data_IF_794461905481
#
_entry.id   IF_794461905481
#
_cell.length_a   1.000
_cell.length_b   1.000
_cell.length_c   1.000
_cell.angle_alpha   90.00
_cell.angle_beta   90.00
_cell.angle_gamma   90.00
#
_symmetry.space_group_name_H-M   'P 1'
#
loop_
_entity.id
_entity.type
_entity.pdbx_description
1 polymer ?
#
# COMPACT_ATOMS: atom_id res chain seq x y z
N UNK A 1 3.53 1.08 -0.27
CA UNK A 1 2.77 0.84 1.16
C UNK A 1 2.90 -0.11 2.12
N UNK A 2 3.34 -0.51 2.77
CA UNK A 2 2.84 -2.04 3.98
C UNK A 2 2.09 -1.60 4.87
N UNK A 3 1.21 -2.79 4.95
CA UNK A 3 0.10 -2.16 5.66
C UNK A 3 0.56 -4.37 6.17
N UNK A 4 0.54 -4.27 7.90
CA UNK A 4 0.47 -5.12 8.82
C UNK A 4 -0.80 -5.62 9.18
N UNK A 5 -1.71 -6.61 8.99
CA UNK A 5 -2.75 -7.18 9.39
C UNK A 5 -2.50 -7.86 10.89
N UNK A 6 -2.72 -7.35 11.98
CA UNK A 6 -2.55 -8.27 13.57
C UNK A 6 -3.87 -9.28 13.73
N UNK A 7 -3.56 -10.43 14.05
CA UNK A 7 -4.58 -11.25 14.71
C UNK A 7 -5.84 -11.01 14.90
N UNK A 8 -6.02 -9.90 15.16
CA UNK A 8 -7.26 -9.00 15.38
C UNK A 8 -7.75 -8.01 15.18
N UNK A 9 -7.30 -8.00 13.51
CA UNK A 9 -7.95 -7.45 12.54
C UNK A 9 -7.44 -5.40 12.49
N UNK A 10 -6.44 -5.04 13.48
CA UNK A 10 -6.33 -3.98 13.65
C UNK A 10 -5.08 -3.64 12.47
N UNK A 11 -4.88 -2.71 11.62
CA UNK A 11 -4.42 -2.17 10.54
C UNK A 11 -2.91 -1.27 11.27
N UNK A 12 -1.72 -1.71 10.94
CA UNK A 12 -0.75 -0.90 10.77
C UNK A 12 -0.13 -0.67 10.27
N UNK A 13 0.26 0.57 9.81
CA UNK A 13 1.23 0.93 8.64
C UNK A 13 3.04 0.73 9.15
N UNK A 14 2.91 0.17 10.23
CA UNK A 14 4.28 -0.21 10.57
C UNK A 14 4.84 -1.67 11.17
N UNK A 15 3.50 -2.48 10.64
CA UNK A 15 3.10 -4.04 10.69
C UNK A 15 4.75 -4.54 10.30
N UNK A 16 5.77 -5.16 11.80
CA UNK A 16 6.92 -5.44 11.70
C UNK A 16 6.97 -6.14 10.86
N UNK A 17 8.55 -6.59 10.85
CA UNK A 17 8.86 -8.20 10.46
C UNK A 17 9.10 -8.99 11.26
N UNK A 18 9.24 -8.86 12.79
CA UNK A 18 9.10 -9.21 14.16
C UNK A 18 8.02 -10.18 14.35
N UNK A 19 6.65 -9.47 13.89
CA UNK A 19 5.57 -10.08 14.78
C UNK A 19 4.91 -11.66 13.92
N UNK A 20 4.81 -12.37 14.07
CA UNK A 20 4.39 -13.49 13.26
C UNK A 20 2.59 -13.31 13.44
N UNK A 21 2.47 -13.92 11.93
CA UNK A 21 1.02 -13.87 11.58
C UNK A 21 0.57 -12.49 11.03
N UNK A 22 1.90 -11.51 11.16
CA UNK A 22 1.59 -10.32 10.50
C UNK A 22 1.72 -10.21 8.87
N UNK A 23 0.73 -10.40 8.00
CA UNK A 23 0.23 -10.44 6.25
C UNK A 23 0.75 -8.60 6.05
N UNK A 24 1.32 -9.20 4.81
CA UNK A 24 2.23 -8.01 4.09
C UNK A 24 2.18 -8.42 2.45
N UNK A 25 1.98 -7.23 2.10
CA UNK A 25 0.67 -6.69 0.83
C UNK A 25 1.86 -5.46 0.32
N UNK A 26 2.13 -6.24 -0.81
CA UNK A 26 2.02 -4.91 -2.63
C UNK A 26 1.11 -5.39 -3.08
N UNK A 27 0.21 -4.21 -3.56
CA UNK A 27 -0.01 -3.66 -5.01
C UNK A 27 1.02 -3.83 -6.28
N UNK A 28 1.40 -4.46 -6.73
CA UNK A 28 2.25 -4.54 -8.05
C UNK A 28 1.78 -3.99 -9.13
N UNK A 29 0.09 -4.60 -9.64
CA UNK A 29 -0.56 -4.12 -10.75
C UNK A 29 -2.55 -4.59 -10.11
N UNK A 30 -3.01 -3.93 -10.70
CA UNK A 30 -4.31 -4.32 -10.58
C UNK A 30 -5.13 -5.63 -10.69
N UNK A 31 -4.11 -6.28 -11.46
CA UNK A 31 -4.42 -7.64 -11.16
C UNK A 31 -2.91 -8.99 -10.34
N UNK A 32 -2.25 -8.00 -9.51
CA UNK A 32 -0.88 -8.35 -8.80
C UNK A 32 -0.89 -8.37 -7.65
N UNK A 33 -1.18 -8.70 -6.63
CA UNK A 33 -0.57 -8.75 -5.65
C UNK A 33 0.56 -9.30 -4.82
N UNK A 34 1.42 -8.64 -4.48
CA UNK A 34 2.43 -9.26 -3.72
C UNK A 34 2.08 -9.33 -2.56
N UNK A 35 2.07 -10.97 -1.98
CA UNK A 35 1.74 -11.39 -0.17
C UNK A 35 2.55 -12.26 0.24
N UNK A 36 2.79 -12.14 1.74
CA UNK A 36 3.01 -12.96 2.53
C UNK A 36 3.14 -12.52 3.85
N UNK A 37 3.45 -13.76 4.86
CA UNK A 37 2.73 -14.41 6.00
C UNK A 37 4.01 -14.16 6.78
N UNK A 38 4.55 -13.09 7.91
CA UNK A 38 5.06 -13.09 8.66
C UNK A 38 5.31 -14.69 9.87
N UNK A 39 6.42 -15.93 9.38
CA UNK A 39 6.14 -17.04 9.72
C UNK A 39 4.90 -17.80 10.06
N UNK A 40 4.80 -18.10 8.63
CA UNK A 40 3.92 -19.05 8.02
C UNK A 40 3.96 -18.66 6.33
N UNK A 41 3.98 -20.33 5.81
CA UNK A 41 3.92 -20.08 4.25
C UNK A 41 2.55 -19.35 3.47
N UNK A 42 3.63 -18.93 2.24
CA UNK A 42 2.18 -18.21 1.35
C UNK A 42 1.21 -18.97 0.72
N UNK A 43 0.07 -18.49 0.97
CA UNK A 43 -0.98 -19.42 0.30
C UNK A 43 -0.86 -19.92 -1.17
N UNK A 44 -1.00 -21.06 -1.31
CA UNK A 44 -0.54 -21.62 -2.92
C UNK A 44 -0.72 -21.19 -4.06
N UNK A 45 -0.62 -20.96 -5.15
CA UNK A 45 -0.77 -20.46 -6.51
C UNK A 45 -1.93 -21.12 -6.42
N UNK A 46 -2.93 -20.30 -6.99
CA UNK A 46 -4.50 -20.55 -7.97
C UNK A 46 -5.32 -20.68 -6.06
N UNK A 47 -5.03 -20.19 -5.18
CA UNK A 47 -5.48 -20.06 -4.12
C UNK A 47 -6.90 -18.93 -4.41
N UNK A 48 -8.05 -19.19 -3.83
CA UNK A 48 -9.31 -18.40 -4.45
C UNK A 48 -8.98 -17.60 -2.79
N UNK A 49 -9.24 -16.49 -3.13
CA UNK A 49 -9.97 -15.54 -1.72
C UNK A 49 -11.34 -15.37 -1.56
N UNK A 50 -11.71 -15.70 -0.68
CA UNK A 50 -12.85 -15.59 0.03
C UNK A 50 -13.59 -14.30 -0.21
N UNK A 51 -14.73 -14.01 -0.46
CA UNK A 51 -15.65 -12.74 -0.77
C UNK A 51 -14.49 -11.43 0.63
N UNK A 52 -15.24 -11.99 1.85
CA UNK A 52 -14.48 -11.09 2.84
C UNK A 52 -13.47 -10.40 2.74
N UNK A 53 -11.73 -11.64 2.38
CA UNK A 53 -10.70 -11.51 2.24
C UNK A 53 -10.68 -10.79 0.72
N UNK A 54 -11.10 -10.61 -0.15
CA UNK A 54 -11.51 -9.38 -1.56
C UNK A 54 -11.84 -8.27 -1.20
N UNK A 55 -12.79 -8.22 -0.61
CA UNK A 55 -13.17 -7.02 -0.23
C UNK A 55 -12.22 -6.27 1.12
N UNK A 56 -11.34 -6.67 1.97
CA UNK A 56 -10.68 -6.35 2.71
C UNK A 56 -9.21 -5.70 2.36
N UNK A 57 -8.82 -6.50 0.82
CA UNK A 57 -7.91 -6.18 -0.27
C UNK A 57 -8.16 -4.83 -0.87
N UNK A 58 -9.41 -4.97 -0.94
CA UNK A 58 -9.54 -3.48 -2.11
C UNK A 58 -10.05 -2.50 -0.97
N UNK A 59 -10.70 -2.72 0.12
CA UNK A 59 -10.67 -1.23 1.16
C UNK A 59 -9.27 -0.85 1.54
N UNK A 60 -8.25 -1.79 2.13
CA UNK A 60 -7.02 -1.30 2.11
C UNK A 60 -6.43 -0.67 1.10
N UNK A 61 -6.15 -1.25 -0.05
CA UNK A 61 -6.07 -0.06 -1.46
C UNK A 61 -6.25 1.20 -1.82
N UNK A 62 -7.67 1.45 -1.50
CA UNK A 62 -8.58 2.13 -2.09
C UNK A 62 -8.08 3.50 -1.06
N UNK A 63 -8.18 2.80 0.62
CA UNK A 63 -7.25 3.69 1.40
C UNK A 63 -6.38 4.27 1.46
N UNK A 64 -4.88 3.15 0.96
CA UNK A 64 -3.97 3.50 1.02
C UNK A 64 -3.16 3.85 -0.24
N UNK A 65 -3.82 4.37 -1.34
CA UNK A 65 -3.52 4.88 -2.50
C UNK A 65 -2.70 6.32 -2.10
N UNK A 66 -1.73 6.57 -2.90
CA UNK A 66 -1.24 8.13 -2.38
C UNK A 66 -1.83 9.13 -3.47
N UNK A 67 -1.47 8.99 -5.03
CA UNK A 67 -1.69 9.69 -6.06
C UNK A 67 -3.06 9.34 -7.24
N UNK A 68 -2.81 7.56 -7.61
CA UNK A 68 -3.42 6.83 -8.23
C UNK A 68 -3.92 5.62 -8.36
N UNK A 69 -5.63 5.69 -8.09
CA UNK A 69 -6.11 4.55 -8.34
C UNK A 69 -6.75 3.86 -9.99
N UNK A 70 -6.00 2.52 -10.22
CA UNK A 70 -6.32 2.03 -11.16
C UNK A 70 -7.65 0.68 -10.99
N UNK A 71 -8.64 1.43 -11.14
CA UNK A 71 -10.01 0.37 -10.92
C UNK A 71 -10.98 0.08 -11.76
N UNK A 72 -11.43 -1.25 -12.61
CA UNK A 72 -12.17 -1.25 -13.64
C UNK A 72 -13.68 -1.28 -12.66
N UNK A 73 -13.97 -1.39 -11.72
CA UNK A 73 -14.91 -0.97 -11.05
C UNK A 73 -14.67 0.39 -10.38
N UNK A 74 -15.46 0.98 -10.05
CA UNK A 74 -15.74 2.40 -9.82
C UNK A 74 -16.68 2.97 -8.73
N UNK A 75 -17.77 2.00 -8.53
CA UNK A 75 -19.02 2.16 -7.99
C UNK A 75 -18.70 2.74 -6.43
N UNK A 76 -17.52 2.20 -5.33
CA UNK A 76 -17.29 2.17 -4.04
C UNK A 76 -15.91 3.42 -3.99
N UNK A 77 -15.54 3.43 -5.02
CA UNK A 77 -14.33 4.50 -5.03
C UNK A 77 -14.51 5.85 -4.35
N UNK A 78 -15.47 6.46 -4.59
CA UNK A 78 -16.39 7.75 -4.29
C UNK A 78 -16.71 7.57 -2.84
N UNK A 79 -17.17 6.05 -1.63
CA UNK A 79 -17.10 6.03 -0.71
C UNK A 79 -16.20 6.03 0.18
N UNK A 80 -14.91 5.51 -0.38
CA UNK A 80 -13.69 5.03 0.44
C UNK A 80 -12.90 6.56 0.12
N UNK A 81 -13.12 6.36 -0.60
CA UNK A 81 -12.07 7.92 -1.05
C UNK A 81 -12.38 9.25 -1.95
N UNK A 82 -12.94 10.12 -1.09
CA UNK A 82 -13.98 10.74 -1.68
C UNK A 82 -12.52 12.05 -2.70
N UNK A 83 -13.21 12.70 -3.60
CA UNK A 83 -12.25 13.43 -4.31
C UNK A 83 -11.91 15.06 -3.43
N UNK A 84 -10.58 14.89 -2.93
CA UNK A 84 -10.10 16.54 -1.86
C UNK A 84 -9.59 17.01 -3.36
N UNK A 85 -10.18 18.37 -3.38
CA UNK A 85 -9.36 19.52 -4.11
C UNK A 85 -8.82 20.47 -3.71
N UNK A 86 -7.35 20.47 -3.21
CA UNK A 86 -6.60 20.96 -2.30
C UNK A 86 -5.31 22.00 -3.26
N UNK A 87 -5.15 23.01 -3.33
CA UNK A 87 -4.43 23.70 -4.05
C UNK A 87 -2.67 23.61 -3.74
N UNK A 88 -2.83 23.60 -2.25
CA UNK A 88 -1.44 23.30 -1.31
C UNK A 88 -0.93 22.25 -1.87
N UNK A 89 -1.89 21.15 -1.13
CA UNK A 89 -1.30 19.78 -1.35
C UNK A 89 -0.95 19.28 -3.06
N UNK A 90 -1.79 19.92 -4.07
CA UNK A 90 -0.90 19.74 -5.41
C UNK A 90 0.63 20.37 -5.52
N UNK A 91 0.79 21.61 -4.84
CA UNK A 91 2.00 22.31 -4.94
C UNK A 91 3.06 21.65 -4.30
N UNK A 92 2.68 21.04 -2.91
CA UNK A 92 3.57 20.26 -2.33
C UNK A 92 3.94 18.82 -3.44
N UNK A 93 3.23 18.40 -3.53
CA UNK A 93 3.47 17.40 -4.39
C UNK A 93 4.13 17.37 -5.70
N UNK A 94 4.07 18.40 -6.50
CA UNK A 94 4.77 19.25 -7.36
C UNK A 94 5.97 18.97 -7.13
N UNK A 95 6.55 19.58 -6.22
CA UNK A 95 7.77 20.12 -5.66
C UNK A 95 8.45 19.11 -4.81
N UNK A 96 8.03 18.12 -3.91
CA UNK A 96 8.23 17.08 -4.07
C UNK A 96 8.99 15.86 -5.00
N UNK A 97 8.19 16.07 -6.36
CA UNK A 97 8.86 15.37 -7.62
C UNK A 97 9.99 16.15 -8.39
N UNK A 98 9.54 17.30 -8.09
CA UNK A 98 10.41 18.11 -8.85
C UNK A 98 12.44 18.12 -8.25
N UNK A 99 11.78 18.13 -6.72
CA UNK A 99 13.27 17.61 -6.04
C UNK A 99 13.51 16.69 -5.33
N UNK A 100 12.91 15.37 -6.27
CA UNK A 100 12.89 14.22 -6.19
C UNK A 100 14.74 13.32 -6.32
N UNK A 101 14.69 13.76 -6.90
CA UNK A 101 16.46 13.00 -7.55
C UNK A 101 17.03 13.86 -6.98
N UNK A 102 16.94 14.76 -7.17
CA UNK A 102 18.59 15.66 -5.56
C UNK A 102 18.41 15.31 -4.03
N UNK A 103 16.62 15.15 -3.50
CA UNK A 103 16.89 14.34 -2.54
C UNK A 103 17.37 12.92 -2.42
N UNK A 104 17.19 12.20 -3.11
CA UNK A 104 17.47 10.84 -3.44
C UNK A 104 18.69 10.64 -3.30
N UNK A 105 19.45 11.79 -4.28
CA UNK A 105 20.64 11.01 -4.56
C UNK A 105 22.10 11.94 -3.20
N UNK A 106 21.01 13.21 -2.57
CA UNK A 106 21.60 13.37 -1.24
C UNK A 106 22.12 11.99 -0.46
N UNK A 107 20.58 11.52 0.12
CA UNK A 107 20.10 10.64 1.09
C UNK A 107 21.29 9.20 0.45
N UNK A 108 21.13 8.50 -0.21
CA UNK A 108 21.78 7.32 -1.00
C UNK A 108 23.59 7.87 -1.02
N UNK A 109 23.75 9.25 -1.30
CA UNK A 109 25.61 9.45 -0.88
C UNK A 109 25.76 9.53 0.87
N UNK A 110 24.39 10.48 1.69
CA UNK A 110 24.78 10.17 3.20
C UNK A 110 25.01 8.70 3.77
N UNK A 111 24.31 7.86 2.92
CA UNK A 111 24.59 6.47 3.83
C UNK A 111 24.56 5.36 2.37
N UNK A 112 25.64 5.51 1.91
CA UNK A 112 26.26 4.87 0.58
C UNK A 112 26.22 3.03 1.08
N UNK A 113 25.89 2.33 2.43
CA UNK A 113 26.36 1.52 2.99
C UNK A 113 24.63 0.62 3.46
N UNK A 114 23.79 0.87 3.40
CA UNK A 114 22.89 0.14 4.06
C UNK A 114 21.88 -0.34 2.81
#
# INVERSE_FOLDING_TARGET
MRVGAGANGTFSLEGGWDVPGTQLFMPLSPKHLLFTCVGSPCPRRGTTLSLAEAAFFRTMILTGAHYYLFATDTRDIEEYRPRTVCPEQFKAVRKHWEEWHETQSREEANYPDL
#
